data_IF_115662630532
#
_entry.id   IF_115662630532
#
_cell.length_a   1.000
_cell.length_b   1.000
_cell.length_c   1.000
_cell.angle_alpha   90.00
_cell.angle_beta   90.00
_cell.angle_gamma   90.00
#
_symmetry.space_group_name_H-M   'P 1'
#
loop_
_entity.id
_entity.type
_entity.pdbx_description
1 polymer ?
#
# COMPACT_ATOMS: atom_id res chain seq x y z
N UNK A 1 -9.96 42.28 -14.34
CA UNK A 1 -9.90 40.48 -14.11
C UNK A 1 -9.43 40.48 -12.50
N UNK A 2 -8.20 40.84 -12.24
CA UNK A 2 -7.58 40.70 -11.15
C UNK A 2 -8.43 41.74 -9.83
N UNK A 3 -9.26 42.66 -10.47
CA UNK A 3 -10.22 43.54 -9.47
C UNK A 3 -11.56 43.12 -8.52
N UNK A 4 -11.85 42.65 -10.29
CA UNK A 4 -12.87 41.45 -9.62
C UNK A 4 -12.36 40.05 -8.57
N UNK A 5 -10.92 39.34 -8.86
CA UNK A 5 -10.45 38.56 -8.08
C UNK A 5 -10.42 39.07 -6.17
N UNK A 6 -9.88 40.34 -6.96
CA UNK A 6 -9.96 41.12 -5.07
C UNK A 6 -11.00 41.46 -4.41
N UNK A 7 -11.98 41.65 -5.28
CA UNK A 7 -13.19 42.06 -4.12
C UNK A 7 -14.05 40.53 -4.14
N UNK A 8 -13.92 39.75 -4.53
CA UNK A 8 -14.46 38.15 -4.37
C UNK A 8 -13.92 37.53 -2.96
N UNK A 9 -12.40 37.92 -3.00
CA UNK A 9 -11.59 37.57 -1.77
C UNK A 9 -11.99 38.45 -0.66
N UNK A 10 -12.42 39.82 -0.58
CA UNK A 10 -12.46 40.94 0.10
C UNK A 10 -14.18 40.06 0.95
N UNK A 11 -14.89 40.04 -0.26
CA UNK A 11 -16.24 39.91 0.64
C UNK A 11 -15.92 38.61 0.91
N UNK A 12 -15.81 37.31 0.68
CA UNK A 12 -15.45 35.87 1.28
C UNK A 12 -14.53 35.86 2.43
N UNK A 13 -13.65 36.62 2.43
CA UNK A 13 -12.59 36.87 3.82
C UNK A 13 -13.26 36.29 4.97
N UNK A 14 -14.21 36.96 5.62
CA UNK A 14 -15.24 36.99 6.89
C UNK A 14 -15.83 35.06 6.92
N UNK A 15 -15.52 34.38 5.85
CA UNK A 15 -16.13 33.40 5.48
C UNK A 15 -15.42 32.48 5.51
N UNK A 16 -14.00 32.75 4.49
CA UNK A 16 -12.98 32.19 5.05
C UNK A 16 -12.81 31.31 6.42
N UNK A 17 -12.87 31.79 7.24
CA UNK A 17 -12.80 30.75 8.57
C UNK A 17 -13.58 30.29 8.45
N UNK A 18 -15.12 30.55 8.41
CA UNK A 18 -15.73 29.36 8.40
C UNK A 18 -15.86 28.39 7.75
N UNK A 19 -15.76 28.37 6.36
CA UNK A 19 -15.14 27.17 5.40
C UNK A 19 -13.95 26.39 5.76
N UNK A 20 -12.92 27.13 5.87
CA UNK A 20 -11.99 26.25 6.79
C UNK A 20 -11.96 25.48 8.25
N UNK A 21 -13.17 25.56 9.10
CA UNK A 21 -13.70 25.27 10.15
C UNK A 21 -14.65 24.44 9.64
N UNK A 22 -15.41 24.16 8.91
CA UNK A 22 -16.68 23.38 8.50
C UNK A 22 -15.92 22.14 7.61
N UNK A 23 -14.51 22.64 7.13
CA UNK A 23 -13.81 21.32 6.23
C UNK A 23 -12.79 20.69 7.27
N UNK A 24 -11.85 21.63 8.47
CA UNK A 24 -11.81 21.19 9.62
C UNK A 24 -11.80 19.95 10.34
N UNK A 25 -13.68 20.35 10.55
CA UNK A 25 -14.27 19.91 11.20
C UNK A 25 -14.78 18.17 10.60
N UNK A 26 -14.83 18.00 9.39
CA UNK A 26 -14.89 16.50 8.84
C UNK A 26 -14.00 15.73 9.08
N UNK A 27 -12.58 16.19 8.68
CA UNK A 27 -11.11 16.40 8.83
C UNK A 27 -10.91 15.26 10.00
N UNK A 28 -11.09 16.57 11.12
CA UNK A 28 -10.41 16.14 12.74
C UNK A 28 -11.78 15.64 13.54
N UNK A 29 -12.84 15.59 12.49
CA UNK A 29 -14.19 14.79 13.80
C UNK A 29 -13.75 13.57 14.03
N UNK A 30 -14.08 13.48 14.77
CA UNK A 30 -13.63 12.27 16.33
C UNK A 30 -14.67 11.07 15.61
N UNK A 31 -14.52 10.07 15.30
CA UNK A 31 -15.71 8.68 15.59
C UNK A 31 -15.88 8.75 16.80
N UNK A 32 -16.97 7.79 17.30
CA UNK A 32 -17.40 7.97 19.07
C UNK A 32 -16.24 6.84 19.26
N UNK A 33 -15.16 7.09 19.03
CA UNK A 33 -14.39 6.24 19.61
C UNK A 33 -12.82 7.23 19.84
N UNK A 34 -12.68 8.55 19.47
CA UNK A 34 -12.36 9.45 19.98
C UNK A 34 -10.81 10.06 18.94
N UNK A 35 -10.62 9.05 17.78
CA UNK A 35 -9.73 9.12 17.20
C UNK A 35 -10.24 9.79 15.82
N UNK A 36 -9.45 11.04 15.11
CA UNK A 36 -10.06 11.79 14.02
C UNK A 36 -9.94 10.80 12.81
N UNK A 37 -10.96 11.27 12.04
CA UNK A 37 -11.24 10.00 10.43
C UNK A 37 -10.46 9.70 9.73
N UNK A 38 -9.06 10.71 9.58
CA UNK A 38 -8.23 10.70 8.54
C UNK A 38 -7.38 9.33 9.01
N UNK A 39 -7.34 9.29 10.10
CA UNK A 39 -6.41 8.78 10.88
C UNK A 39 -6.66 6.78 10.42
N UNK A 40 -8.22 7.48 11.04
CA UNK A 40 -9.30 5.95 10.95
C UNK A 40 -9.00 5.62 9.36
N UNK A 41 -9.15 6.13 8.23
CA UNK A 41 -8.84 5.84 6.71
C UNK A 41 -7.91 5.58 6.51
N UNK A 42 -6.76 6.49 7.20
CA UNK A 42 -5.68 5.86 6.33
C UNK A 42 -4.99 4.48 7.37
N UNK A 43 -5.21 3.66 8.35
CA UNK A 43 -5.40 2.68 9.08
C UNK A 43 -6.14 1.63 8.25
N UNK A 44 -7.35 2.05 8.06
CA UNK A 44 -7.80 1.17 7.26
C UNK A 44 -7.32 0.87 5.72
N UNK A 45 -6.89 1.51 5.05
CA UNK A 45 -6.44 1.54 3.46
C UNK A 45 -4.72 1.01 3.53
N UNK A 46 -3.91 1.09 4.88
CA UNK A 46 -2.91 0.16 4.99
C UNK A 46 -3.27 -1.56 5.38
N UNK A 47 -4.06 -1.20 6.26
CA UNK A 47 -4.82 -2.82 6.29
C UNK A 47 -5.67 -3.62 5.40
N UNK A 48 -5.67 -3.14 4.45
CA UNK A 48 -6.33 -3.43 3.44
C UNK A 48 -5.27 -3.96 1.81
N UNK A 49 -4.48 -2.74 1.81
CA UNK A 49 -3.12 -2.99 1.31
C UNK A 49 -2.20 -4.04 1.87
N UNK A 50 -1.86 -4.54 3.08
CA UNK A 50 -1.12 -5.09 3.40
C UNK A 50 -2.15 -6.59 3.18
N UNK A 51 -3.03 -6.64 3.60
CA UNK A 51 -3.98 -7.97 3.20
C UNK A 51 -3.89 -8.67 1.74
N UNK A 52 -3.83 -7.65 0.70
CA UNK A 52 -3.60 -8.11 -0.54
C UNK A 52 -2.32 -8.44 -0.89
N UNK A 53 -1.52 -7.90 -0.77
CA UNK A 53 0.19 -7.85 -0.62
C UNK A 53 0.32 -9.81 -0.20
N UNK A 54 -0.34 -9.78 1.14
CA UNK A 54 0.19 -10.80 1.77
C UNK A 54 -0.17 -12.24 0.59
N UNK A 55 -1.75 -11.72 -0.17
CA UNK A 55 -2.00 -12.99 -1.13
C UNK A 55 -1.28 -12.79 -2.34
N UNK A 56 -0.66 -11.57 -2.56
CA UNK A 56 -0.24 -11.68 -3.91
C UNK A 56 1.32 -11.69 -4.44
N UNK A 57 2.12 -11.81 -3.11
CA UNK A 57 3.47 -11.76 -3.10
C UNK A 57 3.48 -13.62 -3.28
N UNK A 58 3.02 -14.68 -2.38
CA UNK A 58 3.23 -16.09 -2.80
C UNK A 58 2.66 -16.14 -4.20
N UNK A 59 1.60 -15.97 -4.88
CA UNK A 59 1.09 -15.88 -5.89
C UNK A 59 1.56 -15.86 -7.16
N UNK A 60 2.63 -14.68 -6.80
CA UNK A 60 3.72 -14.13 -7.95
C UNK A 60 4.31 -14.70 -7.87
N UNK A 61 4.96 -14.72 -6.83
CA UNK A 61 6.41 -15.89 -6.29
C UNK A 61 6.43 -17.28 -7.02
N UNK A 62 5.09 -17.83 -6.18
CA UNK A 62 4.75 -19.39 -6.86
C UNK A 62 4.79 -19.38 -8.71
N UNK A 63 4.29 -18.15 -9.41
CA UNK A 63 4.08 -18.23 -10.38
C UNK A 63 5.59 -17.84 -11.48
N UNK A 64 6.59 -17.12 -10.93
CA UNK A 64 7.85 -16.42 -11.50
C UNK A 64 8.62 -18.31 -11.12
N UNK A 65 8.20 -18.83 -10.09
CA UNK A 65 9.07 -19.97 -9.72
C UNK A 65 8.76 -21.31 -11.01
N UNK A 66 7.52 -21.58 -11.46
CA UNK A 66 6.65 -22.31 -12.16
C UNK A 66 7.08 -21.95 -13.57
N UNK A 67 7.06 -20.20 -13.52
CA UNK A 67 7.37 -19.93 -15.00
C UNK A 67 9.25 -20.94 -15.28
N UNK A 68 10.15 -20.42 -14.14
CA UNK A 68 11.53 -20.70 -14.48
C UNK A 68 11.57 -22.60 -14.31
N UNK A 69 10.80 -22.93 -13.34
CA UNK A 69 10.48 -24.65 -13.69
C UNK A 69 10.54 -25.04 -14.89
N UNK A 70 9.69 -24.30 -15.81
CA UNK A 70 8.99 -24.65 -17.11
C UNK A 70 10.01 -24.78 -17.87
N UNK A 71 10.48 -23.50 -17.60
CA UNK A 71 11.61 -23.13 -19.22
C UNK A 71 13.01 -23.78 -18.61
N UNK A 72 13.28 -24.54 -17.19
CA UNK A 72 13.98 -25.17 -17.31
C UNK A 72 14.25 -26.43 -17.87
N UNK A 73 13.07 -27.36 -17.63
CA UNK A 73 12.29 -28.52 -18.73
C UNK A 73 12.76 -28.19 -20.14
N UNK A 74 12.46 -27.25 -20.67
CA UNK A 74 12.50 -26.94 -22.07
C UNK A 74 14.01 -26.22 -22.24
N UNK A 75 14.94 -26.70 -21.42
CA UNK A 75 16.52 -26.03 -21.59
C UNK A 75 16.85 -27.77 -22.28
N UNK A 76 16.62 -28.89 -22.47
CA UNK A 76 17.42 -29.92 -22.92
C UNK A 76 18.62 -30.27 -22.25
N UNK A 77 19.01 -29.87 -21.23
CA UNK A 77 19.20 -30.50 -20.33
C UNK A 77 20.98 -29.99 -20.35
N UNK A 78 20.53 -28.92 -20.65
CA UNK A 78 22.01 -27.74 -20.85
C UNK A 78 22.47 -27.54 -19.48
N UNK A 79 23.64 -27.94 -18.83
CA UNK A 79 23.64 -27.96 -17.44
C UNK A 79 23.74 -26.36 -17.01
N UNK A 80 24.22 -25.30 -18.06
CA UNK A 80 24.46 -23.97 -17.67
C UNK A 80 23.17 -22.94 -17.57
N UNK A 81 22.26 -23.44 -18.42
CA UNK A 81 21.08 -22.98 -18.25
C UNK A 81 19.59 -23.20 -16.79
N UNK A 82 20.30 -24.46 -17.09
CA UNK A 82 19.24 -25.51 -15.64
C UNK A 82 19.87 -24.58 -14.23
N UNK A 83 21.50 -24.53 -14.17
CA UNK A 83 21.55 -23.62 -13.10
C UNK A 83 21.46 -22.33 -13.11
N UNK A 84 21.41 -21.46 -14.30
CA UNK A 84 20.49 -19.98 -13.91
C UNK A 84 19.48 -20.37 -13.72
N UNK A 85 18.60 -20.96 -14.19
CA UNK A 85 17.18 -21.23 -13.45
C UNK A 85 16.95 -21.54 -12.23
N UNK A 86 17.65 -22.72 -11.46
CA UNK A 86 17.82 -22.91 -10.09
C UNK A 86 18.06 -21.68 -9.32
N UNK A 87 19.11 -21.06 -9.81
CA UNK A 87 19.39 -19.60 -8.90
C UNK A 87 18.49 -18.46 -8.82
N UNK A 88 18.10 -18.42 -10.34
CA UNK A 88 16.21 -17.63 -9.87
C UNK A 88 15.54 -17.92 -9.52
N UNK A 89 15.23 -19.42 -9.15
CA UNK A 89 13.85 -19.82 -8.81
C UNK A 89 14.36 -19.55 -7.25
N UNK A 90 15.49 -20.02 -6.54
CA UNK A 90 15.58 -19.52 -5.08
C UNK A 90 15.89 -17.87 -4.67
N UNK A 91 16.11 -17.14 -5.71
CA UNK A 91 16.41 -15.64 -5.36
C UNK A 91 14.59 -14.78 -5.24
N UNK A 92 13.90 -15.99 -6.16
CA UNK A 92 12.52 -15.12 -6.28
C UNK A 92 11.91 -16.04 -4.52
N UNK A 93 12.02 -17.15 -4.33
CA UNK A 93 11.38 -17.67 -3.15
C UNK A 93 12.39 -17.03 -1.95
N UNK A 94 13.57 -16.49 -1.94
CA UNK A 94 13.85 -15.49 -0.81
C UNK A 94 13.43 -14.41 -0.80
N UNK A 95 13.38 -13.60 -1.77
CA UNK A 95 12.42 -12.23 -2.45
C UNK A 95 10.83 -12.07 -1.86
N UNK A 96 10.34 -13.41 -2.10
CA UNK A 96 8.81 -14.10 -1.88
C UNK A 96 8.67 -14.30 -0.38
N UNK A 97 9.80 -14.23 0.28
CA UNK A 97 9.65 -14.63 1.73
C UNK A 97 10.21 -13.33 2.55
N UNK A 98 11.01 -12.78 2.24
CA UNK A 98 11.63 -10.94 3.10
C UNK A 98 10.19 -10.50 2.76
N UNK A 99 9.79 -10.22 1.54
CA UNK A 99 8.51 -9.50 1.38
C UNK A 99 7.45 -9.68 2.13
N UNK A 100 6.65 -11.00 2.15
CA UNK A 100 6.28 -12.04 3.14
C UNK A 100 6.30 -11.47 4.45
N UNK A 101 7.54 -11.81 5.43
CA UNK A 101 7.49 -11.36 6.42
C UNK A 101 7.42 -9.49 6.66
N UNK A 102 8.12 -8.86 5.55
CA UNK A 102 7.83 -7.31 6.07
C UNK A 102 6.64 -6.99 5.94
N UNK A 103 5.89 -7.74 5.53
CA UNK A 103 4.00 -6.84 5.08
C UNK A 103 3.35 -7.70 6.52
N UNK A 104 4.05 -8.76 6.90
CA UNK A 104 3.35 -9.04 8.35
C UNK A 104 3.14 -8.76 8.85
N UNK A 105 4.99 -8.40 9.54
CA UNK A 105 5.08 -7.44 10.46
C UNK A 105 4.42 -5.87 10.16
N UNK A 106 4.02 -5.57 8.87
CA UNK A 106 3.63 -4.16 9.16
C UNK A 106 2.27 -4.45 9.95
N UNK A 107 0.89 -5.44 9.29
CA UNK A 107 0.07 -5.54 9.62
C UNK A 107 0.15 -6.00 11.45
N UNK A 108 0.88 -6.68 11.91
CA UNK A 108 0.52 -6.65 12.98
C UNK A 108 0.81 -5.31 14.09
N UNK A 109 2.04 -4.50 13.41
CA UNK A 109 1.76 -3.13 13.52
C UNK A 109 0.45 -2.37 13.45
N UNK A 110 -0.15 -2.60 13.08
CA UNK A 110 -1.31 -1.65 12.28
C UNK A 110 -2.31 -2.41 13.44
N UNK A 111 -2.17 -3.73 13.78
CA UNK A 111 -3.13 -4.43 14.69
C UNK A 111 -3.17 -3.36 16.29
N UNK A 112 -1.86 -3.02 16.73
CA UNK A 112 -2.35 -2.30 17.59
C UNK A 112 -2.90 -0.49 17.65
N UNK A 113 -3.09 -0.53 16.31
CA UNK A 113 -3.50 1.14 16.55
C UNK A 113 -5.36 0.81 15.95
N UNK A 114 -5.40 -0.18 16.02
CA UNK A 114 -7.47 -1.09 15.75
C UNK A 114 -8.01 -1.17 16.60
N UNK A 115 -7.31 -1.13 17.92
CA UNK A 115 -7.79 -1.74 19.13
C UNK A 115 -8.60 -0.91 19.97
#
# INVERSE_FOLDING_TARGET
MLEKLAGVLKKAGPYVPVILLAFAKAAFAATSGGQPQIVTGAINLLNDATSWLLGIIPAGSGAAIGYHALMKQMSDGDPATAAAHNRAMRNVLIGGAIGESAVGITKVFLSYFQG
#
